data_IF_644173038200
#
_entry.id   IF_644173038200
#
_cell.length_a   1.000
_cell.length_b   1.000
_cell.length_c   1.000
_cell.angle_alpha   90.00
_cell.angle_beta   90.00
_cell.angle_gamma   90.00
#
_symmetry.space_group_name_H-M   'P 1'
#
loop_
_entity.id
_entity.type
_entity.pdbx_description
1 polymer ?
#
# COMPACT_ATOMS: atom_id res chain seq x y z
N UNK A 1 -1.30 -8.04 15.13
CA UNK A 1 -1.85 -7.50 14.09
C UNK A 1 -1.75 -7.14 13.04
N UNK A 2 -1.36 -7.57 11.60
CA UNK A 2 -0.59 -6.57 11.06
C UNK A 2 -1.86 -6.01 9.60
N UNK A 3 -1.44 -5.39 9.05
CA UNK A 3 -2.08 -4.35 7.51
C UNK A 3 -1.83 -4.07 6.45
N UNK A 4 -2.48 -4.08 5.64
CA UNK A 4 -2.03 -4.01 4.34
C UNK A 4 -2.71 -2.73 3.36
N UNK A 5 -1.98 -2.09 2.58
CA UNK A 5 -2.79 -0.85 2.02
C UNK A 5 -1.64 -0.50 0.56
N UNK A 6 -2.52 -0.42 -0.25
CA UNK A 6 -1.37 -0.05 -1.99
C UNK A 6 -1.30 1.53 -1.41
N UNK A 7 0.06 1.69 -2.25
CA UNK A 7 0.70 2.37 -2.30
C UNK A 7 -0.15 3.37 -3.35
N UNK A 8 0.43 5.47 -3.27
CA UNK A 8 -0.12 6.01 -4.35
C UNK A 8 0.84 6.19 -5.50
N UNK A 9 0.14 6.54 -6.63
CA UNK A 9 0.61 6.91 -7.42
C UNK A 9 1.30 8.56 -7.77
N UNK A 10 1.00 9.16 -7.07
CA UNK A 10 1.51 10.65 -6.96
C UNK A 10 2.14 10.62 -5.38
N UNK A 11 3.62 11.12 -5.53
CA UNK A 11 4.48 11.14 -5.02
C UNK A 11 4.92 12.87 -4.00
N UNK A 12 4.39 12.78 -2.58
CA UNK A 12 4.79 14.27 -2.20
C UNK A 12 6.22 14.53 -2.09
N UNK A 13 7.21 15.52 -2.78
CA UNK A 13 8.65 15.41 -2.86
C UNK A 13 8.91 16.62 -1.69
N UNK A 14 8.13 17.21 -1.43
CA UNK A 14 8.06 18.79 -1.12
C UNK A 14 7.48 18.87 0.30
N UNK A 15 6.42 18.50 0.84
CA UNK A 15 5.83 19.17 2.44
C UNK A 15 6.98 19.04 3.07
N UNK A 16 7.25 19.94 4.53
CA UNK A 16 7.75 19.30 5.59
C UNK A 16 7.56 17.82 5.93
N UNK A 17 8.64 16.95 6.23
CA UNK A 17 8.50 16.06 7.28
C UNK A 17 8.59 16.32 8.94
N UNK A 18 6.94 15.50 9.18
CA UNK A 18 7.04 15.68 10.27
C UNK A 18 7.96 14.86 11.48
N UNK A 19 8.88 14.07 11.17
CA UNK A 19 9.60 13.46 11.73
C UNK A 19 10.73 13.30 10.86
N UNK A 20 12.14 13.29 11.79
CA UNK A 20 13.68 12.61 10.95
C UNK A 20 13.68 11.07 11.13
N UNK A 21 12.90 10.20 11.84
CA UNK A 21 12.69 8.92 11.75
C UNK A 21 12.43 8.22 10.09
N UNK A 22 13.56 7.54 10.42
CA UNK A 22 13.16 6.63 8.58
C UNK A 22 14.09 5.42 8.85
N UNK A 23 13.23 4.03 8.16
CA UNK A 23 14.12 3.12 7.73
C UNK A 23 14.34 2.85 6.49
N UNK A 24 15.17 1.20 6.56
CA UNK A 24 15.46 0.75 5.11
C UNK A 24 14.01 -0.32 4.54
N UNK A 25 14.15 -0.42 3.40
CA UNK A 25 13.21 -1.57 3.06
C UNK A 25 13.80 -2.84 3.20
N UNK A 26 13.26 -3.86 2.95
CA UNK A 26 13.85 -4.94 3.40
C UNK A 26 14.31 -5.78 2.30
N UNK A 27 14.31 -5.57 0.91
CA UNK A 27 14.35 -5.91 -0.80
C UNK A 27 15.23 -5.08 -1.15
N UNK A 28 16.03 -4.87 -0.52
CA UNK A 28 17.00 -4.33 -1.72
C UNK A 28 17.91 -4.62 -2.44
N UNK A 29 18.14 -5.84 -2.51
CA UNK A 29 18.77 -6.38 -4.21
C UNK A 29 17.07 -6.36 -4.88
N UNK A 30 16.03 -7.29 -4.91
CA UNK A 30 14.71 -7.23 -5.26
C UNK A 30 14.96 -5.83 -5.80
N UNK A 31 14.73 -4.44 -5.25
CA UNK A 31 14.43 -3.45 -5.99
C UNK A 31 15.15 -2.86 -6.85
N UNK A 32 16.57 -3.52 -6.86
CA UNK A 32 17.77 -3.27 -8.00
C UNK A 32 17.52 -4.01 -8.99
N UNK A 33 17.42 -5.42 -8.83
CA UNK A 33 16.24 -6.07 -10.02
C UNK A 33 15.31 -5.42 -10.46
N UNK A 34 14.32 -4.84 -10.22
CA UNK A 34 12.92 -4.51 -10.80
C UNK A 34 13.41 -3.22 -11.11
N UNK A 35 14.28 -2.21 -10.69
CA UNK A 35 14.73 -1.19 -10.88
C UNK A 35 15.84 -0.89 -12.36
N UNK A 36 16.70 -2.31 -12.51
CA UNK A 36 17.38 -2.32 -13.87
C UNK A 36 16.57 -2.91 -14.69
N UNK A 37 15.52 -3.49 -14.65
CA UNK A 37 14.44 -3.85 -15.31
C UNK A 37 13.97 -2.43 -15.97
N UNK A 38 13.11 -1.44 -15.36
CA UNK A 38 12.91 -0.22 -15.50
C UNK A 38 13.85 0.34 -16.31
N UNK A 39 15.11 0.80 -16.05
CA UNK A 39 16.27 1.62 -16.15
C UNK A 39 16.43 2.30 -17.48
N UNK A 40 16.63 0.36 -18.36
CA UNK A 40 16.94 0.28 -19.82
C UNK A 40 15.44 1.14 -20.74
N UNK A 41 14.12 1.18 -20.37
CA UNK A 41 13.11 1.35 -20.42
C UNK A 41 13.12 3.03 -21.57
N UNK A 42 12.89 3.18 -22.61
CA UNK A 42 12.79 4.77 -23.11
C UNK A 42 11.66 5.32 -22.49
N UNK A 43 11.40 7.03 -22.80
CA UNK A 43 9.95 7.51 -22.50
C UNK A 43 9.04 6.58 -23.00
N UNK A 44 9.00 6.43 -24.85
CA UNK A 44 7.35 5.69 -25.47
C UNK A 44 7.76 4.60 -24.96
N UNK A 45 8.42 3.52 -24.59
CA UNK A 45 8.55 1.58 -23.75
C UNK A 45 7.80 2.20 -22.46
N UNK A 46 8.08 3.38 -21.48
CA UNK A 46 7.15 3.69 -20.48
C UNK A 46 6.19 3.76 -20.47
N UNK A 47 5.55 4.94 -21.85
CA UNK A 47 4.41 5.03 -22.15
C UNK A 47 3.74 4.10 -22.68
N UNK A 48 3.77 3.24 -23.42
CA UNK A 48 3.40 2.19 -23.91
C UNK A 48 2.88 1.12 -22.84
N UNK A 49 4.16 0.64 -21.93
CA UNK A 49 4.25 -0.34 -20.94
C UNK A 49 3.10 0.09 -19.83
N UNK A 50 3.39 1.44 -19.24
CA UNK A 50 2.36 1.85 -17.91
C UNK A 50 1.12 2.65 -18.59
N UNK A 51 0.88 2.50 -20.09
CA UNK A 51 -0.59 3.52 -20.48
C UNK A 51 -0.54 5.08 -19.97
N UNK A 52 0.28 5.53 -19.71
CA UNK A 52 0.34 6.98 -19.52
C UNK A 52 0.73 7.89 -20.65
N UNK A 53 0.93 9.21 -20.01
CA UNK A 53 0.86 10.17 -20.96
C UNK A 53 2.43 10.47 -21.15
N UNK A 54 3.25 10.99 -22.89
CA UNK A 54 4.44 11.14 -22.74
C UNK A 54 4.93 12.22 -21.43
N UNK A 55 4.29 12.77 -21.07
CA UNK A 55 4.80 13.69 -20.11
C UNK A 55 5.36 13.05 -18.89
N UNK A 56 3.96 11.85 -18.22
CA UNK A 56 4.79 11.78 -17.07
C UNK A 56 5.55 10.32 -17.39
N UNK A 57 5.68 9.59 -18.66
CA UNK A 57 6.48 8.44 -19.47
C UNK A 57 7.96 9.33 -18.98
N UNK A 58 8.27 10.61 -19.73
CA UNK A 58 9.66 11.30 -19.77
C UNK A 58 9.99 11.73 -18.26
N UNK A 59 8.67 12.19 -17.10
CA UNK A 59 8.89 12.30 -15.93
C UNK A 59 9.63 10.85 -14.97
N UNK A 60 8.48 9.84 -15.43
CA UNK A 60 9.56 8.54 -14.77
C UNK A 60 10.57 7.96 -15.34
N UNK A 61 10.82 8.42 -17.01
CA UNK A 61 12.23 7.90 -17.34
C UNK A 61 13.19 9.01 -16.79
N UNK A 62 13.15 10.14 -16.30
CA UNK A 62 13.66 10.82 -15.62
C UNK A 62 14.24 10.22 -13.80
N UNK A 63 13.40 10.23 -13.28
CA UNK A 63 13.39 9.31 -12.08
C UNK A 63 13.84 8.20 -12.25
N UNK A 64 13.96 6.85 -12.91
CA UNK A 64 14.53 5.98 -13.42
C UNK A 64 15.95 6.04 -13.37
N UNK A 65 16.74 7.18 -14.24
CA UNK A 65 17.77 7.92 -14.42
C UNK A 65 18.66 7.78 -13.16
N UNK A 66 18.25 8.98 -12.32
CA UNK A 66 18.59 9.60 -11.08
C UNK A 66 18.61 8.86 -10.14
N UNK A 67 17.78 7.19 -9.84
CA UNK A 67 17.64 6.66 -8.55
C UNK A 67 18.63 5.94 -8.23
N UNK A 68 18.99 5.72 -7.21
CA UNK A 68 20.35 5.26 -6.61
C UNK A 68 20.36 4.65 -5.40
N UNK A 69 20.96 3.49 -5.04
CA UNK A 69 20.88 2.46 -3.92
C UNK A 69 22.07 2.92 -3.23
N UNK A 70 22.67 3.27 -2.01
CA UNK A 70 21.35 3.41 -0.86
C UNK A 70 20.38 4.35 -0.92
N UNK A 71 19.11 4.29 -0.43
CA UNK A 71 18.26 5.24 -0.12
C UNK A 71 18.58 6.27 1.59
N UNK A 72 18.85 7.26 1.24
CA UNK A 72 19.11 8.28 2.32
C UNK A 72 18.32 9.21 2.46
N UNK A 73 18.05 10.17 3.45
CA UNK A 73 16.94 11.58 3.73
C UNK A 73 17.55 12.23 3.05
N UNK A 74 18.82 12.36 1.88
CA UNK A 74 19.06 13.70 1.00
C UNK A 74 18.85 12.77 -0.37
N UNK A 75 18.08 11.74 -0.67
CA UNK A 75 17.20 10.90 -2.23
C UNK A 75 16.22 10.17 -1.70
N UNK A 76 15.51 10.55 -0.92
CA UNK A 76 14.50 9.67 -0.30
C UNK A 76 13.49 10.47 0.59
N UNK A 77 12.12 9.93 0.81
CA UNK A 77 11.54 9.99 1.96
C UNK A 77 10.52 8.53 2.49
N UNK A 78 10.36 8.83 3.63
CA UNK A 78 9.47 7.75 4.66
C UNK A 78 8.26 7.69 3.56
N UNK A 79 8.13 6.53 3.58
CA UNK A 79 6.96 5.82 2.39
C UNK A 79 5.62 6.13 2.81
N UNK A 80 5.13 6.32 4.37
CA UNK A 80 3.88 7.17 4.73
C UNK A 80 3.80 8.31 4.30
N UNK A 81 4.99 9.21 4.30
CA UNK A 81 4.31 10.52 4.22
C UNK A 81 4.88 11.18 2.85
N UNK A 82 5.34 9.66 2.10
CA UNK A 82 6.03 10.22 0.21
C UNK A 82 4.54 9.89 -0.46
N UNK A 83 3.60 9.05 0.00
CA UNK A 83 2.47 8.49 -1.05
C UNK A 83 1.70 9.78 -0.68
N UNK A 84 0.83 10.55 -1.96
CA UNK A 84 -0.17 10.89 -1.77
C UNK A 84 -1.19 10.61 -2.62
N UNK A 85 -2.76 10.67 -2.03
CA UNK A 85 -3.36 10.26 -2.67
C UNK A 85 -4.62 9.63 -1.80
N UNK A 86 -5.73 9.02 -2.55
CA UNK A 86 -7.04 8.97 -2.12
C UNK A 86 -6.63 8.49 -0.22
N UNK A 87 -6.09 7.14 -0.44
CA UNK A 87 -6.12 6.30 1.10
C UNK A 87 -5.14 7.16 1.62
N UNK A 88 -3.79 8.17 1.39
CA UNK A 88 -3.33 8.77 1.96
C UNK A 88 -3.86 9.91 2.37
N UNK A 89 -4.66 10.53 2.04
CA UNK A 89 -5.39 11.32 2.48
C UNK A 89 -6.64 11.17 3.52
N UNK A 90 -7.14 9.83 3.52
CA UNK A 90 -7.83 9.32 5.00
C UNK A 90 -7.46 9.11 5.76
N UNK A 91 -6.38 8.25 5.62
CA UNK A 91 -5.14 8.13 6.90
C UNK A 91 -4.54 9.65 7.25
N UNK A 92 -4.12 10.74 6.92
CA UNK A 92 -3.69 11.66 7.17
C UNK A 92 -2.90 11.86 8.18
N UNK A 93 -1.61 10.82 7.65
CA UNK A 93 -0.47 10.51 8.38
C UNK A 93 0.37 12.28 9.06
N UNK A 94 0.02 13.13 8.27
CA UNK A 94 0.70 14.50 8.79
C UNK A 94 0.77 15.01 10.11
N UNK A 95 -0.89 14.25 10.43
CA UNK A 95 -1.40 14.61 11.64
C UNK A 95 -1.33 13.51 12.85
N UNK A 96 -0.66 12.93 12.74
CA UNK A 96 -0.73 11.87 13.60
C UNK A 96 0.46 11.88 14.61
N UNK A 97 -0.09 11.61 15.57
CA UNK A 97 0.98 11.52 16.82
C UNK A 97 2.19 10.71 16.90
N UNK A 98 3.62 10.62 17.41
CA UNK A 98 4.48 9.54 17.16
C UNK A 98 4.10 8.56 17.73
N UNK A 99 3.33 8.02 19.20
CA UNK A 99 2.67 6.67 18.99
C UNK A 99 1.69 6.46 18.33
N UNK A 100 1.41 6.89 17.33
CA UNK A 100 0.53 6.31 16.46
C UNK A 100 1.09 6.11 15.10
N UNK A 101 2.15 6.63 14.65
CA UNK A 101 2.94 6.67 13.88
C UNK A 101 4.14 5.17 14.02
N UNK A 102 4.27 5.44 15.22
CA UNK A 102 5.13 3.77 16.04
C UNK A 102 4.15 2.86 16.04
N UNK A 103 2.98 2.61 15.99
CA UNK A 103 2.11 1.64 16.25
C UNK A 103 1.87 1.20 14.71
N UNK A 104 1.48 1.96 13.70
CA UNK A 104 1.53 2.19 12.17
C UNK A 104 3.11 1.61 11.95
N UNK A 105 3.93 1.87 12.14
CA UNK A 105 5.43 0.94 11.45
C UNK A 105 5.56 -0.24 12.68
N UNK A 106 5.00 -0.62 13.15
CA UNK A 106 4.96 -1.79 13.75
C UNK A 106 3.99 -3.03 12.69
N UNK A 107 2.64 -2.34 12.27
CA UNK A 107 1.82 -3.01 11.82
C UNK A 107 1.28 -2.88 10.07
N UNK A 108 1.74 -1.83 9.89
CA UNK A 108 1.20 -1.51 8.87
C UNK A 108 2.39 -1.77 7.63
N UNK A 109 2.14 -2.07 6.66
CA UNK A 109 2.68 -2.80 5.57
C UNK A 109 2.27 -2.47 4.01
N UNK A 110 3.28 -1.17 3.46
CA UNK A 110 3.02 -0.83 2.42
C UNK A 110 2.97 -1.61 0.90
N UNK A 111 2.35 -2.00 -0.19
CA UNK A 111 2.39 -2.97 -1.42
C UNK A 111 3.07 -1.94 -2.28
N UNK A 112 3.94 -2.67 -2.81
CA UNK A 112 4.50 -1.36 -4.13
C UNK A 112 5.30 -2.21 -5.28
N UNK A 113 4.52 -2.15 -6.21
CA UNK A 113 5.63 -2.27 -8.00
C UNK A 113 7.12 -2.31 -7.34
N UNK A 114 7.62 -1.59 -7.56
CA UNK A 114 9.29 -1.57 -7.13
C UNK A 114 9.69 -1.66 -5.88
N UNK A 115 9.48 -1.68 -4.47
CA UNK A 115 9.67 -2.04 -3.31
C UNK A 115 8.91 -3.40 -2.66
N UNK A 116 8.29 -3.90 -3.43
CA UNK A 116 7.66 -5.15 -2.93
C UNK A 116 6.72 -5.24 -1.66
N UNK A 117 7.27 -4.64 -0.82
CA UNK A 117 6.57 -4.69 0.63
C UNK A 117 7.41 -3.34 1.23
N UNK A 118 7.13 -2.79 2.28
CA UNK A 118 7.23 -1.11 2.74
C UNK A 118 6.51 -1.32 4.19
N UNK A 119 7.63 -0.69 5.32
CA UNK A 119 6.86 0.06 6.44
C UNK A 119 6.88 1.48 6.52
N UNK A 120 6.09 1.70 7.30
CA UNK A 120 5.55 2.91 7.04
C UNK A 120 6.89 4.14 7.12
N UNK A 121 7.97 4.29 7.98
CA UNK A 121 9.26 4.58 7.75
C UNK A 121 10.34 4.49 6.88
N UNK A 122 9.85 3.36 6.31
CA UNK A 122 11.11 2.89 4.96
C UNK A 122 10.93 4.01 3.37
N UNK A 123 12.55 3.94 3.47
CA UNK A 123 12.59 5.42 2.93
C UNK A 123 12.47 4.96 1.07
N UNK A 124 11.42 5.98 0.61
CA UNK A 124 11.29 5.47 -0.97
C UNK A 124 12.01 6.79 -1.65
N UNK A 125 12.67 6.71 -3.26
CA UNK A 125 12.60 7.47 -4.03
C UNK A 125 11.31 7.72 -5.00
N UNK A 126 11.34 8.67 -5.54
CA UNK A 126 9.87 9.03 -6.93
C UNK A 126 9.82 8.15 -7.59
N UNK A 127 8.89 7.44 -7.81
CA UNK A 127 8.74 6.38 -8.75
C UNK A 127 7.36 6.44 -9.36
N UNK A 128 7.11 5.83 -10.26
CA UNK A 128 6.03 4.88 -11.08
C UNK A 128 6.10 3.69 -11.59
N UNK A 129 5.04 2.88 -10.42
CA UNK A 129 5.42 1.02 -11.10
C UNK A 129 4.26 0.22 -10.17
N UNK A 130 2.43 0.34 -10.80
CA UNK A 130 1.87 -0.18 -10.39
C UNK A 130 2.04 -1.68 -10.31
N UNK A 131 1.59 -2.68 -9.26
CA UNK A 131 1.56 -3.82 -9.33
C UNK A 131 0.90 -4.82 -10.71
N UNK A 132 -0.13 -4.46 -11.21
CA UNK A 132 -0.22 -4.97 -12.51
C UNK A 132 0.65 -4.78 -13.71
N UNK A 133 1.16 -4.46 -13.71
CA UNK A 133 2.68 -4.01 -15.19
C UNK A 133 2.97 -5.31 -15.53
N UNK A 134 2.92 -5.16 -16.80
CA UNK A 134 3.68 -6.56 -17.13
C UNK A 134 5.15 -6.75 -17.34
N UNK A 135 5.90 -5.80 -16.29
CA UNK A 135 7.38 -6.30 -16.58
C UNK A 135 7.78 -7.05 -16.10
N UNK A 136 8.62 -8.22 -17.37
CA UNK A 136 9.36 -9.06 -16.42
C UNK A 136 10.95 -8.58 -15.97
N UNK A 137 11.25 -9.73 -15.24
CA UNK A 137 12.36 -9.41 -13.93
C UNK A 137 12.71 -10.58 -14.22
N UNK A 138 14.39 -10.66 -14.12
CA UNK A 138 14.76 -11.90 -14.92
C UNK A 138 14.17 -13.16 -15.31
N UNK A 139 13.71 -14.33 -14.19
CA UNK A 139 12.70 -15.24 -14.77
C UNK A 139 11.48 -15.06 -14.57
N UNK A 140 11.21 -14.35 -13.98
CA UNK A 140 9.88 -13.82 -13.64
C UNK A 140 8.74 -12.92 -14.99
N UNK A 141 7.96 -13.29 -15.51
CA UNK A 141 7.37 -13.07 -16.38
C UNK A 141 6.32 -11.63 -16.44
N UNK A 142 6.22 -11.86 -14.76
CA UNK A 142 5.70 -9.96 -14.39
C UNK A 142 5.94 -9.99 -13.18
N UNK A 143 5.26 -8.46 -12.39
CA UNK A 143 5.64 -8.09 -10.66
C UNK A 143 4.59 -9.51 -9.98
N UNK A 144 3.96 -9.63 -10.44
CA UNK A 144 3.16 -10.96 -9.48
C UNK A 144 3.83 -12.23 -9.22
N UNK A 145 4.70 -12.38 -10.60
CA UNK A 145 5.29 -13.55 -10.56
C UNK A 145 6.75 -13.55 -9.44
N UNK A 146 7.33 -12.21 -9.91
CA UNK A 146 8.20 -12.12 -9.29
C UNK A 146 8.19 -11.77 -7.47
N UNK A 147 6.98 -11.06 -7.41
CA UNK A 147 6.94 -10.69 -5.57
C UNK A 147 6.22 -11.95 -4.84
N UNK A 148 5.33 -12.45 -5.41
CA UNK A 148 4.52 -13.27 -4.86
C UNK A 148 4.82 -13.99 -3.39
N UNK A 149 5.70 -14.86 -3.65
CA UNK A 149 6.71 -15.89 -2.62
C UNK A 149 7.28 -14.61 -1.55
N UNK A 150 8.30 -13.81 -2.37
CA UNK A 150 8.85 -13.09 -1.42
C UNK A 150 7.87 -12.30 -0.18
N UNK A 151 6.66 -11.51 -0.87
CA UNK A 151 6.06 -10.83 0.22
C UNK A 151 5.27 -11.54 0.79
N UNK A 152 4.65 -12.87 0.34
CA UNK A 152 4.00 -13.62 1.50
C UNK A 152 4.93 -14.26 2.39
N UNK A 153 6.16 -14.40 2.17
CA UNK A 153 7.14 -15.02 3.01
C UNK A 153 7.33 -13.79 4.19
N UNK A 154 7.76 -12.69 3.82
CA UNK A 154 7.81 -11.72 4.79
C UNK A 154 6.78 -11.30 5.51
N UNK A 155 5.48 -11.56 5.04
CA UNK A 155 3.89 -11.31 5.62
C UNK A 155 3.93 -12.25 7.22
N UNK A 156 4.72 -13.27 6.41
CA UNK A 156 4.55 -14.74 7.11
C UNK A 156 5.64 -14.82 8.81
N UNK A 157 6.98 -14.21 8.03
CA UNK A 157 7.86 -14.05 9.13
C UNK A 157 7.56 -12.83 9.89
N UNK A 158 6.60 -12.15 10.29
CA UNK A 158 5.62 -10.97 11.00
C UNK A 158 4.38 -11.44 11.68
N UNK A 159 3.63 -12.38 11.06
CA UNK A 159 2.93 -12.84 11.27
C UNK A 159 2.43 -14.58 12.33
N UNK A 160 1.95 -13.95 13.65
CA UNK A 160 1.62 -14.91 14.38
C UNK A 160 0.21 -15.88 13.70
N UNK A 161 0.41 -17.29 14.05
CA UNK A 161 -0.58 -17.89 14.35
C UNK A 161 -2.14 -17.55 14.64
N UNK A 162 -2.99 -17.35 13.89
CA UNK A 162 -4.23 -16.56 14.80
C UNK A 162 -4.47 -15.13 14.78
N UNK A 163 -3.36 -14.63 14.32
CA UNK A 163 -3.18 -13.38 14.37
C UNK A 163 -3.88 -12.27 13.57
N UNK A 164 -4.51 -11.27 13.59
CA UNK A 164 -5.53 -10.22 13.21
C UNK A 164 -4.19 -9.94 12.04
N UNK A 165 -4.84 -10.52 10.91
CA UNK A 165 -4.38 -9.43 9.42
C UNK A 165 -5.28 -9.32 8.43
N UNK A 166 -5.54 -7.63 8.52
CA UNK A 166 -6.44 -7.04 7.61
C UNK A 166 -6.02 -6.22 6.27
N UNK A 167 -6.48 -6.78 5.17
CA UNK A 167 -6.82 -6.46 4.42
C UNK A 167 -7.43 -4.72 4.03
N UNK A 168 -6.87 -4.16 3.53
CA UNK A 168 -6.97 -3.01 2.86
C UNK A 168 -6.35 -2.15 1.82
N UNK A 169 -6.12 -3.38 0.96
CA UNK A 169 -4.95 -2.84 0.09
C UNK A 169 -6.27 -3.33 -1.03
N UNK A 170 -5.94 -2.47 -2.73
CA UNK A 170 -7.05 -2.53 -3.91
C UNK A 170 -6.74 -4.35 -3.91
N UNK A 171 -7.44 -5.19 -4.72
CA UNK A 171 -7.27 -6.31 -6.05
C UNK A 171 -6.05 -6.11 -6.23
N UNK A 172 -5.89 -5.39 -7.11
CA UNK A 172 -4.22 -5.49 -7.83
C UNK A 172 -3.18 -5.57 -7.16
N UNK A 173 -3.25 -4.94 -5.84
CA UNK A 173 -2.43 -5.12 -4.77
C UNK A 173 -2.47 -6.18 -4.24
N UNK A 174 -3.10 -6.66 -3.49
CA UNK A 174 -3.46 -7.79 -2.60
C UNK A 174 -3.23 -8.85 -3.76
N UNK A 175 -3.07 -9.48 -4.97
CA UNK A 175 -3.19 -10.21 -5.62
C UNK A 175 -1.41 -10.56 -5.49
N UNK A 176 -0.25 -9.52 -5.42
CA UNK A 176 0.54 -10.13 -5.10
C UNK A 176 1.14 -10.95 -3.58
N UNK A 177 -0.11 -11.40 -2.92
CA UNK A 177 0.23 -12.12 -1.52
C UNK A 177 -0.41 -13.63 -2.21
N UNK A 178 0.03 -14.64 -1.84
CA UNK A 178 -0.40 -15.78 -1.65
C UNK A 178 -1.18 -16.17 -0.44
N UNK A 179 -2.72 -15.79 -0.27
CA UNK A 179 -3.42 -16.13 0.77
C UNK A 179 -3.71 -17.71 0.96
N UNK A 180 -3.00 -18.30 0.47
CA UNK A 180 -3.31 -19.92 0.56
C UNK A 180 -2.19 -20.50 2.01
N UNK A 181 -0.87 -19.58 1.90
CA UNK A 181 0.11 -20.02 2.19
C UNK A 181 0.19 -18.98 3.35
N UNK A 182 -0.89 -17.98 3.68
CA UNK A 182 -0.52 -17.02 5.04
C UNK A 182 -0.96 -18.29 5.95
N UNK A 183 -0.62 -17.50 7.28
CA UNK A 183 -0.59 -18.26 8.57
C UNK A 183 -1.68 -18.24 9.22
N UNK A 184 -2.40 -16.60 9.13
CA UNK A 184 -3.59 -16.87 9.40
C UNK A 184 -4.53 -16.21 8.48
N UNK A 185 -6.20 -15.96 8.78
CA UNK A 185 -6.99 -15.61 7.92
C UNK A 185 -6.91 -13.92 7.88
N UNK A 186 -7.40 -13.79 6.14
CA UNK A 186 -7.33 -12.03 6.08
C UNK A 186 -9.07 -11.86 6.55
N UNK A 187 -8.99 -10.72 7.17
CA UNK A 187 -9.73 -9.96 7.36
C UNK A 187 -9.90 -8.83 5.78
N UNK A 188 -11.05 -8.55 5.36
CA UNK A 188 -11.30 -8.01 4.36
C UNK A 188 -12.46 -6.49 4.41
N UNK A 189 -11.92 -5.46 5.25
CA UNK A 189 -13.53 -4.28 5.23
C UNK A 189 -13.54 -3.86 3.61
N UNK A 190 -14.37 -3.85 3.64
CA UNK A 190 -15.48 -3.61 2.30
C UNK A 190 -16.23 -2.14 2.42
N UNK A 191 -15.87 -0.88 1.76
CA UNK A 191 -16.79 0.25 1.99
C UNK A 191 -17.67 0.27 0.28
N UNK A 192 -19.46 0.27 1.02
CA UNK A 192 -20.01 0.74 0.12
C UNK A 192 -20.66 1.58 0.28
N UNK A 193 -21.50 2.67 -0.47
CA UNK A 193 -22.30 3.60 -0.60
C UNK A 193 -23.42 3.00 -1.52
N UNK A 194 -24.74 4.24 -0.82
CA UNK A 194 -25.68 3.73 -1.38
C UNK A 194 -25.71 4.49 -2.26
N UNK A 195 -26.05 4.58 -3.61
CA UNK A 195 -26.78 5.33 -5.03
C UNK A 195 -27.67 4.98 -5.43
N UNK A 196 -29.04 5.79 -4.86
CA UNK A 196 -30.47 5.08 -4.85
C UNK A 196 -30.31 4.28 -4.06
N UNK A 197 -31.36 3.21 -4.97
CA UNK A 197 -31.69 2.20 -3.74
C UNK A 197 -30.29 1.09 -3.69
N UNK A 198 -29.46 1.22 -4.92
CA UNK A 198 -28.37 0.79 -5.36
C UNK A 198 -27.06 0.77 -4.22
N UNK A 199 -26.54 -0.63 -3.38
CA UNK A 199 -25.34 -0.22 -2.90
C UNK A 199 -24.03 -0.41 -3.99
N UNK A 200 -23.14 0.30 -3.76
CA UNK A 200 -22.04 0.30 -4.85
C UNK A 200 -20.45 0.54 -4.13
N UNK A 201 -19.48 0.03 -4.41
CA UNK A 201 -18.31 0.45 -4.35
C UNK A 201 -18.25 1.91 -4.99
N UNK A 202 -17.98 2.65 -4.42
CA UNK A 202 -17.57 4.02 -5.59
C UNK A 202 -15.63 4.21 -5.22
N UNK A 203 -15.23 3.99 -6.30
CA UNK A 203 -13.67 4.15 -5.92
C UNK A 203 -12.89 4.76 -5.21
N UNK A 204 -13.23 6.10 -5.36
CA UNK A 204 -12.79 7.38 -4.31
C UNK A 204 -12.94 7.64 -3.20
N UNK A 205 -14.30 6.76 -2.44
CA UNK A 205 -14.94 6.55 -1.31
C UNK A 205 -14.01 5.95 -0.50
N UNK A 206 -14.08 4.52 -0.96
CA UNK A 206 -13.58 3.35 -0.68
C UNK A 206 -12.11 3.46 -0.45
N UNK A 207 -11.44 4.24 -1.11
CA UNK A 207 -10.22 4.99 -0.73
C UNK A 207 -9.64 5.73 0.04
N UNK A 208 -10.78 6.46 0.54
CA UNK A 208 -10.65 7.50 1.44
C UNK A 208 -11.07 6.37 2.66
N UNK A 209 -11.80 5.96 2.94
CA UNK A 209 -12.60 5.02 3.79
C UNK A 209 -11.63 4.11 4.27
N UNK A 210 -10.36 3.10 3.47
CA UNK A 210 -9.34 2.58 3.56
C UNK A 210 -8.32 3.36 4.25
N UNK A 211 -8.07 4.81 3.65
CA UNK A 211 -7.14 5.57 5.13
C UNK A 211 -7.66 5.72 6.27
N UNK A 212 -8.96 6.13 6.12
CA UNK A 212 -10.10 6.18 7.84
C UNK A 212 -9.63 5.11 8.38
N UNK A 213 -9.33 3.45 7.81
CA UNK A 213 -9.81 2.85 8.95
C UNK A 213 -8.19 2.19 9.00
N UNK A 214 -7.32 2.84 8.47
CA UNK A 214 -5.70 2.47 8.76
C UNK A 214 -5.54 3.62 9.93
N UNK A 215 -6.48 4.91 9.94
CA UNK A 215 -6.15 5.48 11.09
C UNK A 215 -6.95 5.39 12.33
N UNK A 216 -8.11 4.96 12.08
CA UNK A 216 -8.87 3.99 13.27
C UNK A 216 -7.99 2.96 13.91
N UNK A 217 -7.38 2.57 13.18
CA UNK A 217 -6.37 1.14 13.55
C UNK A 217 -5.29 2.02 14.24
N UNK A 218 -4.84 3.00 13.82
CA UNK A 218 -3.54 3.59 15.09
C UNK A 218 -4.13 4.15 16.21
N UNK A 219 -5.26 5.14 16.00
CA UNK A 219 -5.58 5.86 16.86
C UNK A 219 -6.41 4.72 18.54
N UNK A 220 -6.92 3.83 18.09
CA UNK A 220 -7.38 2.55 19.00
C UNK A 220 -7.19 0.99 19.60
N UNK A 221 -7.02 0.91 20.21
CA UNK A 221 -6.80 -0.66 20.75
C UNK A 221 -7.85 -1.41 19.98
N UNK A 222 -7.35 -1.91 18.69
CA UNK A 222 -8.30 -2.86 17.89
C UNK A 222 -7.24 -4.76 18.45
N UNK A 223 -7.82 -5.54 18.71
CA UNK A 223 -7.54 -6.77 18.79
C UNK A 223 -8.05 -7.95 18.51
N UNK A 224 -9.35 -7.93 17.84
CA UNK A 224 -9.88 -8.77 17.19
C UNK A 224 -10.87 -7.76 15.86
N UNK A 225 -11.33 -9.08 15.40
CA UNK A 225 -12.40 -8.07 13.92
C UNK A 225 -13.87 -7.65 14.54
N UNK A 226 -13.99 -8.04 15.78
CA UNK A 226 -15.22 -7.39 16.63
C UNK A 226 -14.61 -5.82 16.69
N UNK A 227 -13.64 -5.42 16.96
CA UNK A 227 -13.85 -3.90 17.12
C UNK A 227 -13.26 -2.98 15.63
N UNK A 228 -13.10 -3.58 15.39
CA UNK A 228 -13.17 -3.72 13.41
C UNK A 228 -14.59 -2.86 13.28
N UNK A 229 -15.87 -3.11 13.80
CA UNK A 229 -17.06 -3.09 13.43
C UNK A 229 -17.70 -1.65 14.47
N UNK A 230 -17.02 -1.46 14.95
CA UNK A 230 -16.93 -0.06 15.91
C UNK A 230 -16.21 1.43 14.86
N UNK A 231 -16.07 1.14 13.99
CA UNK A 231 -15.53 2.22 12.90
C UNK A 231 -16.86 2.85 12.07
N UNK A 232 -16.92 4.20 12.10
CA UNK A 232 -17.98 4.94 11.94
C UNK A 232 -17.65 5.86 11.20
N UNK A 233 -16.07 6.66 11.00
CA UNK A 233 -15.83 7.41 9.74
C UNK A 233 -16.57 7.52 8.78
N UNK A 234 -16.21 9.21 8.65
CA UNK A 234 -17.30 9.51 7.23
C UNK A 234 -18.37 9.32 6.89
N UNK A 235 -18.99 8.60 8.18
CA UNK A 235 -20.63 8.05 7.88
C UNK A 235 -21.27 7.02 7.73
N UNK A 236 -19.91 6.03 7.64
CA UNK A 236 -20.03 4.50 7.43
C UNK A 236 -20.05 3.85 8.93
N UNK A 237 -20.97 2.73 8.49
CA UNK A 237 -21.35 1.91 9.66
C UNK A 237 -21.08 0.60 9.41
N UNK A 238 -21.24 -0.33 10.38
CA UNK A 238 -20.98 -1.56 10.00
C UNK A 238 -22.21 -2.15 9.56
N UNK A 239 -21.88 -3.02 8.44
CA UNK A 239 -23.31 -4.02 8.45
C UNK A 239 -23.20 -5.04 8.29
N UNK A 240 -23.93 -6.11 9.29
CA UNK A 240 -24.36 -7.14 9.48
C UNK A 240 -24.74 -8.05 8.61
N UNK A 241 -26.09 -7.61 7.84
CA UNK A 241 -26.86 -7.65 6.35
C UNK A 241 -25.95 -8.24 5.29
N UNK A 242 -24.85 -7.25 4.67
CA UNK A 242 -23.97 -7.24 3.74
C UNK A 242 -22.53 -7.90 4.32
N UNK A 243 -22.23 -8.43 5.24
CA UNK A 243 -21.09 -9.36 5.46
C UNK A 243 -21.33 -10.49 5.89
N UNK A 244 -19.85 -11.07 5.11
CA UNK A 244 -19.51 -12.71 5.41
C UNK A 244 -18.39 -13.16 5.72
N UNK A 245 -18.46 -14.15 6.41
CA UNK A 245 -17.06 -14.77 6.76
C UNK A 245 -16.23 -13.54 7.07
N UNK A 246 -15.34 -13.47 6.72
CA UNK A 246 -13.95 -12.52 6.86
C UNK A 246 -14.21 -11.22 6.38
N UNK A 247 -15.08 -11.03 5.48
CA UNK A 247 -15.69 -9.93 5.05
C UNK A 247 -16.47 -8.89 5.33
N UNK A 248 -15.82 -7.98 6.19
CA UNK A 248 -16.58 -6.90 6.54
C UNK A 248 -17.19 -5.59 6.14
N UNK A 249 -18.46 -5.84 5.75
CA UNK A 249 -19.00 -4.50 5.05
C UNK A 249 -19.55 -3.00 5.75
N UNK A 250 -18.91 -2.01 5.18
CA UNK A 250 -19.38 -1.00 5.73
C UNK A 250 -20.25 -0.20 4.81
N UNK A 251 -21.27 0.64 5.22
CA UNK A 251 -22.31 1.01 4.32
C UNK A 251 -22.50 2.41 4.75
N UNK A 252 -22.52 3.16 3.75
CA UNK A 252 -22.69 5.13 4.13
C UNK A 252 -24.43 5.67 3.24
#
# INVERSE_FOLDING_TARGET
MKIVISPAKTINETSPLPTERYSSAIFTKEIAEVHGALKPLSPQKLSTLMSISPKLAELNWQRNQVFTMPLTPQNARPALFAYDGDVYEGLDAYSLAEAQIDKLQESLRILSGLYGILKPLDLIAPYRLEMGIKLPVGKAENLYAFWKERITQALNDELEEGGLFINLASEEYFKAIDTAKLKTSVITPVFKDYKGDTLKIVSFYAKKARGRMVRYLAENDIRSAEDLKGFNADGYVFSEKFSEGNTLVFVR
#
